data_IF_146900011953
#
_entry.id   IF_146900011953
#
_cell.length_a   1.000
_cell.length_b   1.000
_cell.length_c   1.000
_cell.angle_alpha   90.00
_cell.angle_beta   90.00
_cell.angle_gamma   90.00
#
_symmetry.space_group_name_H-M   'P 1'
#
loop_
_entity.id
_entity.type
_entity.pdbx_description
1 polymer ?
#
# COMPACT_ATOMS: atom_id res chain seq x y z
N UNK A 1 -14.61 -25.39 34.66
CA UNK A 1 -15.16 -24.89 33.19
C UNK A 1 -13.83 -24.14 32.81
N UNK A 2 -13.34 -23.96 31.93
CA UNK A 2 -12.13 -22.96 31.45
C UNK A 2 -12.92 -21.81 30.96
N UNK A 3 -12.83 -20.58 31.39
CA UNK A 3 -13.36 -19.68 31.26
C UNK A 3 -12.28 -19.17 30.16
N UNK A 4 -12.46 -18.80 28.50
CA UNK A 4 -12.25 -18.40 27.52
C UNK A 4 -11.56 -16.85 27.91
N UNK A 5 -10.61 -16.80 28.14
CA UNK A 5 -9.96 -15.66 28.96
C UNK A 5 -10.15 -14.32 27.82
N UNK A 6 -9.46 -14.29 26.71
CA UNK A 6 -9.56 -13.60 25.99
C UNK A 6 -10.19 -13.69 24.15
N UNK A 7 -11.26 -13.06 24.12
CA UNK A 7 -11.23 -13.69 22.52
C UNK A 7 -11.06 -12.71 21.40
N UNK A 8 -10.28 -12.99 20.35
CA UNK A 8 -9.61 -11.91 19.62
C UNK A 8 -10.13 -12.09 17.91
N UNK A 9 -10.07 -11.48 17.66
CA UNK A 9 -11.17 -10.91 16.10
C UNK A 9 -10.80 -10.07 15.69
N UNK A 10 -11.12 -10.52 14.11
CA UNK A 10 -11.23 -9.71 12.70
C UNK A 10 -12.38 -9.87 12.20
N UNK A 11 -13.33 -8.91 12.15
CA UNK A 11 -14.20 -8.84 10.92
C UNK A 11 -14.44 -8.08 10.09
N UNK A 12 -14.59 -8.46 8.69
CA UNK A 12 -14.63 -7.40 7.77
C UNK A 12 -15.99 -7.50 6.75
N UNK A 13 -17.08 -6.48 6.83
CA UNK A 13 -18.00 -6.26 6.26
C UNK A 13 -17.81 -5.57 4.59
N UNK A 14 -18.42 -6.06 3.84
CA UNK A 14 -18.17 -5.44 2.32
C UNK A 14 -19.90 -4.73 2.14
N UNK A 15 -20.65 -3.80 2.44
CA UNK A 15 -21.54 -3.66 1.31
C UNK A 15 -21.68 -3.06 0.65
N UNK A 16 -22.59 -3.16 -0.31
CA UNK A 16 -22.56 -2.31 -1.35
C UNK A 16 -24.33 -2.05 -1.04
N UNK A 17 -24.21 -0.35 -1.82
CA UNK A 17 -25.23 0.42 -1.56
C UNK A 17 -26.36 0.75 -3.15
N UNK A 18 -27.36 0.57 -3.15
CA UNK A 18 -28.10 1.53 -4.45
C UNK A 18 -28.54 2.99 -3.93
N UNK A 19 -28.49 3.40 -3.06
CA UNK A 19 -29.05 4.73 -2.49
C UNK A 19 -28.08 5.30 -1.64
N UNK A 20 -27.70 6.25 -1.95
CA UNK A 20 -26.89 7.23 -1.08
C UNK A 20 -26.55 6.57 0.89
N UNK A 21 -24.85 5.93 0.50
CA UNK A 21 -25.13 5.29 1.94
C UNK A 21 -25.21 6.31 3.06
N UNK A 22 -25.93 5.89 4.40
CA UNK A 22 -25.97 6.17 5.97
C UNK A 22 -24.41 6.41 6.20
N UNK A 23 -23.86 7.42 6.51
CA UNK A 23 -22.92 7.53 7.01
C UNK A 23 -22.39 6.98 8.52
N UNK A 24 -21.67 5.81 8.43
CA UNK A 24 -21.81 5.27 10.04
C UNK A 24 -20.09 5.90 10.30
N UNK A 25 -20.14 6.24 11.49
CA UNK A 25 -18.37 6.51 11.80
C UNK A 25 -18.06 5.11 12.46
N UNK A 26 -16.69 5.44 12.83
CA UNK A 26 -16.01 4.26 13.89
C UNK A 26 -17.02 4.09 15.00
N UNK A 27 -17.31 5.09 15.53
CA UNK A 27 -17.29 5.13 16.81
C UNK A 27 -19.12 4.59 17.11
N UNK A 28 -19.84 4.56 16.17
CA UNK A 28 -21.18 4.09 16.32
C UNK A 28 -20.66 2.92 16.07
N UNK A 29 -19.94 1.85 15.59
CA UNK A 29 -19.95 0.86 15.05
C UNK A 29 -18.96 0.42 16.49
N UNK A 30 -18.35 1.03 16.59
CA UNK A 30 -17.41 0.45 18.45
C UNK A 30 -18.49 0.63 19.37
N UNK A 31 -19.21 0.97 19.06
CA UNK A 31 -20.74 1.08 20.81
C UNK A 31 -21.70 0.00 20.11
N UNK A 32 -21.53 -1.07 19.10
CA UNK A 32 -22.19 -1.94 19.25
C UNK A 32 -21.71 -3.79 20.07
N UNK A 33 -20.54 -3.51 20.53
CA UNK A 33 -19.50 -4.24 20.90
C UNK A 33 -19.29 -3.49 22.31
N UNK A 34 -20.07 -3.15 22.80
CA UNK A 34 -19.85 -2.36 24.24
C UNK A 34 -20.22 -3.75 25.11
N UNK A 35 -21.02 -4.63 24.93
CA UNK A 35 -21.35 -6.27 25.84
C UNK A 35 -20.70 -6.92 25.61
N UNK A 36 -19.69 -6.69 24.77
CA UNK A 36 -18.89 -8.10 24.66
C UNK A 36 -17.46 -7.84 25.74
N UNK A 37 -16.81 -8.77 26.03
CA UNK A 37 -16.01 -8.92 27.31
C UNK A 37 -14.67 -9.28 26.26
N UNK A 38 -14.07 -8.57 26.00
CA UNK A 38 -13.10 -8.82 24.92
C UNK A 38 -12.24 -7.38 25.23
N UNK A 39 -10.81 -7.87 24.67
CA UNK A 39 -10.05 -6.53 24.31
C UNK A 39 -10.41 -5.27 24.13
N UNK A 40 -9.66 -4.21 23.43
CA UNK A 40 -9.88 -3.17 23.23
C UNK A 40 -10.32 -3.28 21.54
N UNK A 41 -11.41 -2.66 21.20
CA UNK A 41 -11.91 -2.56 19.56
C UNK A 41 -11.38 -1.34 18.94
N UNK A 42 -11.45 -1.75 17.85
CA UNK A 42 -10.89 -0.42 16.52
C UNK A 42 -11.72 -1.01 15.42
N UNK A 43 -11.97 0.22 14.99
CA UNK A 43 -12.74 0.37 13.93
C UNK A 43 -12.55 0.76 12.64
N UNK A 44 -11.97 0.85 11.60
CA UNK A 44 -11.79 0.94 9.83
C UNK A 44 -13.25 1.07 8.98
N UNK A 45 -12.64 2.13 8.43
CA UNK A 45 -14.52 2.22 7.48
C UNK A 45 -13.50 3.10 6.68
N UNK A 46 -13.55 1.92 5.10
CA UNK A 46 -13.40 2.92 3.83
C UNK A 46 -14.23 3.20 3.32
N UNK A 47 -14.64 4.12 2.34
CA UNK A 47 -15.91 4.12 1.50
C UNK A 47 -14.95 4.45 0.13
N UNK A 48 -15.76 3.66 -0.71
CA UNK A 48 -15.16 3.82 -2.55
C UNK A 48 -16.25 4.81 -3.34
N UNK A 49 -15.55 5.64 -4.42
CA UNK A 49 -16.93 5.86 -5.47
C UNK A 49 -18.04 5.06 -5.86
N UNK A 50 -18.16 4.14 -5.83
CA UNK A 50 -18.87 3.19 -6.36
C UNK A 50 -19.89 2.85 -5.17
N UNK A 51 -20.89 3.27 -4.19
CA UNK A 51 -21.73 3.11 -3.63
C UNK A 51 -21.45 1.85 -2.38
N UNK A 52 -20.06 1.67 -1.84
CA UNK A 52 -19.16 0.74 -1.35
C UNK A 52 -18.68 1.13 -0.49
N UNK A 53 -18.96 0.45 0.74
CA UNK A 53 -17.92 0.10 2.01
C UNK A 53 -17.75 -0.95 2.52
N UNK A 54 -16.11 -0.68 2.96
CA UNK A 54 -15.76 -1.78 3.89
C UNK A 54 -15.53 -1.05 5.34
N UNK A 55 -15.70 -1.93 6.23
CA UNK A 55 -16.12 -1.61 7.14
C UNK A 55 -15.21 -2.83 7.94
N UNK A 56 -14.08 -2.87 8.97
CA UNK A 56 -13.13 -3.85 9.41
C UNK A 56 -13.43 -3.01 11.11
N UNK A 57 -13.49 -4.57 11.85
CA UNK A 57 -13.47 -4.51 13.24
C UNK A 57 -12.75 -5.56 13.69
N UNK A 58 -12.01 -4.98 14.57
CA UNK A 58 -10.66 -6.09 14.64
C UNK A 58 -10.36 -5.60 16.88
N UNK A 59 -10.48 -6.95 17.48
CA UNK A 59 -9.79 -6.28 18.82
C UNK A 59 -8.43 -6.70 19.23
N UNK A 60 -7.82 -6.00 19.70
CA UNK A 60 -6.37 -6.60 20.28
C UNK A 60 -5.93 -6.64 21.16
N UNK A 61 -4.91 -7.73 21.11
CA UNK A 61 -3.90 -7.44 20.41
C UNK A 61 -4.22 -8.25 18.64
N UNK A 62 -3.53 -7.39 18.23
CA UNK A 62 -3.58 -7.74 16.28
C UNK A 62 -2.98 -9.16 16.12
N UNK A 63 -3.78 -10.09 15.71
CA UNK A 63 -3.43 -11.52 15.27
C UNK A 63 -3.60 -11.50 13.51
N UNK A 64 -3.80 -11.03 13.02
CA UNK A 64 -4.31 -11.49 11.30
C UNK A 64 -2.61 -10.59 10.63
N UNK A 65 -2.34 -11.40 9.48
CA UNK A 65 -1.04 -10.83 8.88
C UNK A 65 -1.46 -9.99 7.05
N UNK A 66 -2.25 -9.96 7.32
CA UNK A 66 -3.30 -9.83 5.94
C UNK A 66 -4.29 -8.41 5.91
N UNK A 67 -4.37 -7.31 5.48
CA UNK A 67 -4.90 -6.20 5.20
C UNK A 67 -5.21 -6.05 4.04
N UNK A 68 -6.75 -5.94 3.33
CA UNK A 68 -6.38 -5.15 1.89
C UNK A 68 -7.48 -4.24 1.50
N UNK A 69 -7.46 -3.95 0.38
CA UNK A 69 -8.68 -2.72 0.20
C UNK A 69 -8.42 -1.55 1.31
N UNK A 70 -7.24 -1.19 1.45
CA UNK A 70 -7.07 0.41 2.55
C UNK A 70 -7.13 1.26 1.71
N UNK A 71 -8.16 2.68 2.08
CA UNK A 71 -7.74 3.76 1.26
C UNK A 71 -6.53 4.20 2.09
N UNK A 72 -7.42 6.09 1.81
CA UNK A 72 -6.38 6.67 2.94
C UNK A 72 -6.41 6.71 4.18
N UNK A 73 -8.16 6.19 4.99
CA UNK A 73 -8.01 5.70 6.13
C UNK A 73 -7.25 4.92 7.06
N UNK A 74 -5.98 4.57 7.24
CA UNK A 74 -5.47 4.31 8.26
C UNK A 74 -4.88 4.66 10.01
N UNK A 75 -5.69 4.15 10.75
CA UNK A 75 -5.95 4.80 11.97
C UNK A 75 -4.47 4.99 12.58
N UNK A 76 -4.56 5.57 13.50
CA UNK A 76 -3.24 6.29 14.22
C UNK A 76 -3.04 4.57 15.16
N UNK A 77 -2.42 3.73 14.48
CA UNK A 77 -2.50 2.32 15.33
C UNK A 77 -1.15 1.77 14.76
N UNK A 78 0.00 0.85 15.16
CA UNK A 78 0.89 -0.13 15.01
C UNK A 78 0.47 -1.34 14.51
N UNK A 79 0.27 -1.60 13.53
CA UNK A 79 -0.10 -3.18 12.84
C UNK A 79 0.88 -3.80 12.67
N UNK A 80 1.37 -4.88 13.74
CA UNK A 80 3.31 -5.35 14.11
C UNK A 80 2.86 -6.61 13.19
N UNK A 81 1.66 -7.28 13.52
CA UNK A 81 1.65 -8.65 12.68
C UNK A 81 1.49 -8.55 11.58
N UNK A 82 0.68 -7.58 10.41
CA UNK A 82 0.65 -6.91 9.24
C UNK A 82 1.80 -7.20 8.43
N UNK A 83 1.92 -8.16 7.42
CA UNK A 83 3.09 -8.72 6.42
C UNK A 83 2.78 -8.51 4.94
N UNK A 84 1.31 -8.48 4.65
CA UNK A 84 0.71 -7.89 3.56
C UNK A 84 0.20 -6.94 3.15
N UNK A 85 -0.17 -6.09 2.31
CA UNK A 85 -1.18 -4.93 2.56
C UNK A 85 -1.39 -4.98 0.93
N UNK A 86 -2.72 -4.49 0.53
CA UNK A 86 -3.00 -3.79 -0.48
C UNK A 86 -3.73 -2.62 -0.23
N UNK A 87 -3.48 -1.86 -0.78
CA UNK A 87 -3.77 -0.36 -1.09
C UNK A 87 -4.92 -0.24 -2.22
N UNK A 88 -6.05 0.77 -2.15
CA UNK A 88 -6.26 1.36 -3.28
C UNK A 88 -7.03 2.20 -3.09
N UNK A 89 -6.17 2.95 -4.20
CA UNK A 89 -6.16 4.33 -4.49
C UNK A 89 -7.78 5.47 -5.28
N UNK A 90 -8.31 5.34 -4.53
CA UNK A 90 -9.84 5.73 -4.46
C UNK A 90 -9.89 7.15 -4.73
N UNK A 91 -8.81 7.99 -3.87
CA UNK A 91 -8.35 9.35 -3.59
C UNK A 91 -6.51 9.52 -3.54
N UNK A 92 -6.22 9.76 -4.27
CA UNK A 92 -4.64 10.20 -4.45
C UNK A 92 -4.18 10.28 -3.41
N UNK A 93 -2.85 8.84 -2.91
CA UNK A 93 -2.10 8.99 -1.66
C UNK A 93 -1.06 10.34 -2.35
N UNK A 94 -1.40 11.00 -0.59
CA UNK A 94 -0.15 12.56 -0.83
C UNK A 94 1.03 11.49 -0.35
N UNK A 95 2.29 12.39 -0.16
CA UNK A 95 3.49 12.25 0.18
C UNK A 95 3.60 11.20 2.00
N UNK A 96 2.18 12.17 2.61
CA UNK A 96 2.64 12.13 4.15
C UNK A 96 1.58 10.81 4.56
N UNK A 97 0.57 10.20 3.63
CA UNK A 97 0.08 8.98 3.40
C UNK A 97 1.14 7.69 3.76
N UNK A 98 2.33 8.25 2.68
CA UNK A 98 3.84 7.25 2.87
C UNK A 98 4.22 7.19 4.11
N UNK A 99 4.12 8.44 5.22
CA UNK A 99 4.87 8.27 6.33
C UNK A 99 4.14 7.04 7.21
N UNK A 100 2.78 7.89 7.13
CA UNK A 100 2.13 7.24 8.14
C UNK A 100 1.89 5.77 7.54
N UNK A 101 2.17 5.10 6.46
CA UNK A 101 2.26 3.88 6.04
C UNK A 101 3.43 2.92 6.47
N UNK A 102 4.13 3.55 6.36
CA UNK A 102 5.77 3.26 6.97
C UNK A 102 5.63 2.95 8.34
N UNK A 103 5.43 3.68 9.37
CA UNK A 103 4.88 3.98 10.12
C UNK A 103 4.04 3.02 11.07
N UNK A 104 2.67 2.78 10.55
CA UNK A 104 1.55 2.02 10.62
C UNK A 104 2.41 0.05 10.49
N UNK A 105 3.05 0.41 9.40
CA UNK A 105 2.97 -1.05 8.59
C UNK A 105 4.93 -1.81 8.64
N UNK A 106 5.28 -1.69 10.49
CA UNK A 106 6.84 -1.75 9.83
C UNK A 106 7.26 -3.04 9.31
N UNK A 107 6.38 -3.77 9.78
CA UNK A 107 7.12 -5.24 8.98
C UNK A 107 6.58 -5.81 7.97
N UNK A 108 5.91 -4.81 7.15
CA UNK A 108 5.62 -5.22 5.57
C UNK A 108 6.34 -5.91 5.18
N UNK A 109 6.18 -6.59 4.03
CA UNK A 109 7.03 -8.03 3.11
C UNK A 109 6.16 -7.74 2.04
N UNK A 110 5.11 -7.61 1.67
CA UNK A 110 4.53 -7.27 0.55
C UNK A 110 3.52 -6.29 0.40
N UNK A 111 3.52 -5.50 -0.75
CA UNK A 111 2.57 -4.37 -0.47
C UNK A 111 2.17 -4.23 -2.09
N UNK A 112 0.56 -4.04 -2.61
CA UNK A 112 0.45 -4.06 -3.44
C UNK A 112 -1.21 -2.39 -3.56
N UNK A 113 -0.26 -1.92 -4.72
CA UNK A 113 -1.23 -0.57 -5.15
C UNK A 113 -1.92 -0.45 -6.02
N UNK A 114 -3.39 -0.30 -6.03
CA UNK A 114 -4.30 -0.54 -7.13
C UNK A 114 -4.91 0.83 -7.07
N UNK A 115 -5.02 1.48 -8.49
CA UNK A 115 -6.24 2.62 -8.86
C UNK A 115 -6.55 2.24 -10.38
N UNK A 116 -8.12 2.38 -9.99
CA UNK A 116 -9.35 2.54 -11.15
C UNK A 116 -8.95 3.53 -11.88
N UNK A 117 -8.89 4.46 -11.72
CA UNK A 117 -9.25 6.27 -12.05
C UNK A 117 -8.44 6.20 -13.40
N UNK A 118 -9.50 6.26 -14.30
CA UNK A 118 -9.04 6.74 -15.82
C UNK A 118 -7.27 7.54 -15.74
N UNK A 119 -6.68 7.84 -16.55
CA UNK A 119 -5.78 8.70 -17.17
C UNK A 119 -6.24 10.12 -17.52
N UNK A 120 -6.99 10.14 -17.29
CA UNK A 120 -7.53 11.61 -17.21
C UNK A 120 -7.55 12.92 -16.20
N UNK A 121 -7.35 11.99 -14.89
CA UNK A 121 -6.94 13.14 -13.86
C UNK A 121 -5.80 13.49 -14.02
N UNK A 122 -5.28 14.99 -14.77
CA UNK A 122 -4.49 15.48 -14.60
C UNK A 122 -4.17 16.14 -13.29
N UNK A 123 -3.28 15.59 -12.93
CA UNK A 123 -2.40 15.55 -11.52
C UNK A 123 -1.94 16.85 -11.46
N UNK A 124 -2.67 18.13 -10.74
CA UNK A 124 -2.02 19.50 -10.91
C UNK A 124 -0.37 18.74 -9.91
N UNK A 125 0.58 19.05 -10.73
CA UNK A 125 2.20 19.01 -10.43
C UNK A 125 2.30 19.40 -9.25
N UNK A 126 1.63 21.16 -9.16
CA UNK A 126 1.94 21.87 -7.68
C UNK A 126 1.35 20.91 -6.80
N UNK A 127 1.20 19.72 -6.47
CA UNK A 127 1.15 18.56 -5.20
C UNK A 127 2.33 18.13 -5.32
N UNK A 128 3.48 18.37 -6.21
CA UNK A 128 5.12 17.69 -5.88
C UNK A 128 5.83 18.73 -5.82
N UNK A 129 5.15 19.67 -5.06
CA UNK A 129 6.20 20.88 -4.71
C UNK A 129 7.49 20.09 -3.68
N UNK A 130 8.70 19.84 -3.95
CA UNK A 130 9.76 19.16 -3.93
C UNK A 130 10.34 20.08 -2.17
N UNK A 131 9.90 20.92 -2.09
CA UNK A 131 10.57 21.83 -0.72
C UNK A 131 10.00 20.97 0.55
N UNK A 132 8.80 19.93 0.70
CA UNK A 132 8.63 19.44 2.06
C UNK A 132 9.21 18.04 2.33
N UNK A 133 10.03 17.36 1.04
CA UNK A 133 10.85 16.66 1.84
C UNK A 133 11.76 16.79 2.67
N UNK A 134 11.54 16.00 3.85
CA UNK A 134 12.47 16.27 5.20
C UNK A 134 12.89 14.77 5.56
N UNK A 135 12.59 13.68 5.05
CA UNK A 135 13.53 12.50 5.49
C UNK A 135 13.13 11.02 3.78
N UNK A 136 13.96 10.54 3.86
CA UNK A 136 13.86 8.92 3.20
C UNK A 136 12.88 8.02 3.87
N UNK A 137 11.67 7.46 3.14
CA UNK A 137 10.53 6.81 3.81
C UNK A 137 11.66 5.21 3.56
N UNK A 138 12.04 4.41 4.86
CA UNK A 138 12.09 3.16 4.60
C UNK A 138 10.62 2.15 4.97
N UNK A 139 10.87 1.18 4.22
CA UNK A 139 10.36 0.11 4.42
C UNK A 139 11.38 -1.24 4.28
N UNK A 140 12.10 -1.59 5.26
CA UNK A 140 13.44 -2.87 5.88
C UNK A 140 12.49 -4.04 5.54
N UNK A 141 11.71 -3.88 5.58
CA UNK A 141 11.03 -5.72 5.61
C UNK A 141 10.75 -5.63 4.19
N UNK A 142 10.23 -5.02 3.10
CA UNK A 142 9.44 -4.99 2.22
C UNK A 142 9.99 -5.58 0.51
N UNK A 143 9.85 -7.14 0.44
CA UNK A 143 10.25 -8.03 -0.71
C UNK A 143 9.66 -7.78 -1.70
N UNK A 144 8.11 -8.02 -2.08
CA UNK A 144 7.71 -7.38 -2.96
C UNK A 144 6.80 -6.43 -3.03
N UNK A 145 6.99 -5.61 -3.72
CA UNK A 145 6.27 -4.71 -4.52
C UNK A 145 5.19 -4.89 -5.73
N UNK A 146 4.09 -4.44 -5.65
CA UNK A 146 3.16 -4.80 -7.08
C UNK A 146 2.48 -3.60 -7.38
N UNK A 147 2.89 -2.72 -8.41
CA UNK A 147 2.44 -1.23 -8.42
C UNK A 147 2.04 -1.87 -10.31
N UNK A 148 1.71 -2.56 -10.93
CA UNK A 148 1.18 -2.78 -12.22
C UNK A 148 0.12 -2.16 -12.24
N UNK A 149 -1.11 -2.28 -11.13
CA UNK A 149 -2.14 -1.16 -11.55
C UNK A 149 -2.48 0.29 -10.78
N UNK A 150 -1.13 0.54 -10.54
CA UNK A 150 -0.79 1.61 -9.61
C UNK A 150 -0.30 3.35 -10.83
N UNK A 151 -0.64 4.65 -9.95
CA UNK A 151 0.13 5.89 -10.68
C UNK A 151 0.88 5.41 -10.98
N UNK A 152 1.55 5.73 -11.76
CA UNK A 152 2.78 7.00 -12.20
C UNK A 152 3.68 7.24 -10.90
N UNK A 153 3.55 8.21 -10.19
CA UNK A 153 4.02 8.71 -8.84
C UNK A 153 4.38 7.79 -8.01
N UNK A 154 3.49 6.73 -7.89
CA UNK A 154 3.61 5.65 -7.14
C UNK A 154 5.19 4.99 -7.12
N UNK A 155 5.17 4.73 -8.73
CA UNK A 155 6.64 3.96 -9.56
C UNK A 155 7.50 4.75 -9.15
N UNK A 156 7.31 6.17 -9.32
CA UNK A 156 9.02 7.56 -8.83
C UNK A 156 8.96 7.45 -7.46
N UNK A 157 7.41 7.29 -6.77
CA UNK A 157 8.23 7.64 -4.90
C UNK A 157 8.96 6.44 -4.77
N UNK A 158 8.23 5.19 -5.22
CA UNK A 158 8.84 3.90 -4.88
C UNK A 158 10.55 3.56 -5.55
N UNK A 159 10.81 3.83 -6.64
CA UNK A 159 12.04 3.22 -6.90
C UNK A 159 13.04 4.30 -6.67
N UNK A 160 12.68 6.08 -6.59
CA UNK A 160 13.48 6.96 -6.20
C UNK A 160 14.40 6.55 -4.99
N UNK A 161 15.44 6.41 -4.60
CA UNK A 161 16.18 6.07 -3.53
C UNK A 161 16.15 7.53 -2.51
N UNK A 162 15.88 8.39 -3.07
CA UNK A 162 15.55 9.80 -2.51
C UNK A 162 14.84 9.95 -1.80
N UNK A 163 13.43 9.27 -2.31
CA UNK A 163 12.40 9.28 -1.82
C UNK A 163 12.44 8.21 -0.64
N UNK A 164 12.33 6.92 -1.44
CA UNK A 164 12.22 5.75 -0.78
C UNK A 164 13.52 4.69 -0.61
N UNK A 165 13.80 3.93 0.52
CA UNK A 165 14.60 3.33 0.66
C UNK A 165 14.26 1.69 0.54
N UNK A 166 14.26 0.88 0.13
CA UNK A 166 14.11 -0.70 -0.04
C UNK A 166 15.32 -1.58 -0.22
N UNK A 167 15.74 -1.70 0.75
CA UNK A 167 16.88 -2.32 1.16
C UNK A 167 16.77 -4.06 0.69
N UNK A 168 15.38 -4.84 0.59
CA UNK A 168 14.87 -6.04 0.72
C UNK A 168 13.98 -6.34 -0.68
N UNK A 169 14.10 -5.31 -1.63
CA UNK A 169 13.29 -5.66 -2.55
C UNK A 169 13.90 -6.81 -3.52
N UNK A 170 12.90 -7.92 -3.47
CA UNK A 170 13.35 -8.42 -4.55
C UNK A 170 12.42 -9.03 -5.95
N UNK A 171 11.21 -8.66 -5.54
CA UNK A 171 10.16 -9.11 -6.63
C UNK A 171 9.56 -7.47 -6.66
N UNK A 172 9.02 -6.99 -8.26
CA UNK A 172 9.01 -5.70 -8.73
C UNK A 172 7.90 -6.00 -9.25
N UNK A 173 6.66 -6.08 -9.68
CA UNK A 173 5.53 -6.04 -10.58
C UNK A 173 4.94 -4.59 -10.91
N UNK A 174 5.51 -4.14 -12.31
CA UNK A 174 4.81 -2.89 -13.01
C UNK A 174 4.80 -2.72 -14.40
N UNK A 175 4.35 -2.29 -14.83
CA UNK A 175 4.23 -1.73 -16.32
C UNK A 175 5.21 -1.51 -16.87
N UNK A 176 5.84 -1.58 -17.95
CA UNK A 176 7.25 -1.42 -18.80
C UNK A 176 7.24 -0.22 -18.95
N UNK A 177 6.05 0.44 -19.02
CA UNK A 177 5.95 1.80 -19.66
C UNK A 177 6.54 3.23 -18.81
N UNK A 178 5.97 2.43 -17.69
CA UNK A 178 6.32 3.27 -16.50
C UNK A 178 7.57 3.25 -16.03
N UNK A 179 7.87 1.68 -16.02
CA UNK A 179 8.96 1.64 -15.77
C UNK A 179 10.31 2.27 -16.28
N UNK A 180 10.07 2.43 -17.60
CA UNK A 180 10.79 3.15 -18.94
C UNK A 180 10.87 4.60 -18.54
N UNK A 181 9.54 5.30 -18.42
CA UNK A 181 9.56 6.85 -18.19
C UNK A 181 10.59 6.97 -16.82
N UNK A 182 10.13 6.16 -15.79
CA UNK A 182 10.94 6.68 -14.42
C UNK A 182 12.05 6.23 -14.08
N UNK A 183 12.63 5.37 -14.75
CA UNK A 183 14.17 5.56 -15.05
C UNK A 183 14.98 6.35 -16.41
N UNK A 184 14.09 6.98 -17.57
CA UNK A 184 14.90 7.49 -17.90
C UNK A 184 15.06 6.66 -19.08
N UNK A 185 14.49 5.73 -19.17
CA UNK A 185 15.00 4.86 -20.35
C UNK A 185 16.61 4.16 -19.74
N UNK A 186 16.25 3.56 -17.91
CA UNK A 186 17.13 3.06 -17.86
C UNK A 186 18.69 3.74 -17.44
N UNK A 187 18.52 5.07 -17.58
CA UNK A 187 19.90 5.59 -17.53
C UNK A 187 19.71 6.76 -16.05
N UNK A 188 18.22 6.25 -15.38
CA UNK A 188 18.19 7.75 -13.93
C UNK A 188 19.02 6.70 -13.41
N UNK A 189 19.95 6.96 -12.29
CA UNK A 189 20.65 6.36 -11.46
C UNK A 189 19.58 6.82 -10.03
N UNK A 190 19.28 7.65 -9.46
CA UNK A 190 18.29 7.86 -8.37
C UNK A 190 17.91 6.52 -8.48
N UNK A 191 16.81 6.10 -9.41
CA UNK A 191 16.15 4.66 -9.24
C UNK A 191 16.85 3.46 -9.62
N UNK A 192 18.06 3.82 -9.74
CA UNK A 192 18.72 2.21 -9.80
C UNK A 192 19.11 1.55 -8.68
N UNK A 193 19.58 2.07 -7.75
CA UNK A 193 19.82 1.17 -6.15
C UNK A 193 18.62 0.19 -5.76
N UNK A 194 17.54 0.60 -5.86
CA UNK A 194 16.37 0.11 -5.28
C UNK A 194 16.21 -1.02 -6.23
N UNK A 195 16.25 -0.35 -7.96
CA UNK A 195 16.23 -1.53 -8.66
C UNK A 195 17.04 -3.08 -9.01
N UNK A 196 18.00 -2.40 -8.85
CA UNK A 196 19.56 -2.97 -8.40
C UNK A 196 19.22 -4.66 -7.70
N UNK A 197 18.32 -4.70 -6.48
CA UNK A 197 18.35 -5.74 -5.96
C UNK A 197 16.85 -6.80 -6.24
N UNK A 198 16.21 -6.49 -6.99
CA UNK A 198 15.20 -7.12 -7.84
C UNK A 198 15.90 -8.45 -8.63
N UNK A 199 15.31 -9.29 -8.10
CA UNK A 199 15.98 -10.50 -8.72
C UNK A 199 14.95 -11.06 -9.42
N UNK A 200 12.94 -10.56 -9.13
CA UNK A 200 12.30 -11.29 -9.78
C UNK A 200 11.76 -9.86 -10.68
N UNK A 201 11.31 -9.41 -11.89
CA UNK A 201 10.37 -8.32 -12.73
C UNK A 201 9.61 -9.01 -13.26
N UNK A 202 8.02 -8.53 -13.08
CA UNK A 202 7.06 -9.17 -13.71
C UNK A 202 6.25 -7.95 -14.62
N UNK A 203 6.33 -7.46 -15.77
CA UNK A 203 5.93 -6.60 -16.44
C UNK A 203 4.69 -7.14 -17.29
N UNK A 204 3.59 -6.85 -17.12
CA UNK A 204 2.48 -7.48 -17.99
C UNK A 204 2.57 -7.28 -19.14
N UNK A 205 3.20 -6.83 -20.19
CA UNK A 205 2.91 -7.50 -21.73
C UNK A 205 4.65 -8.30 -22.52
N UNK A 206 5.78 -8.27 -21.67
CA UNK A 206 6.90 -8.66 -22.19
C UNK A 206 7.64 -9.87 -21.03
N UNK A 207 8.06 -10.87 -22.42
CA UNK A 207 9.30 -11.80 -21.75
C UNK A 207 10.51 -11.83 -22.05
N UNK A 208 10.22 -10.80 -23.14
CA UNK A 208 12.02 -10.55 -23.21
C UNK A 208 12.44 -8.75 -23.26
N UNK A 209 13.48 -8.86 -22.36
CA UNK A 209 14.15 -7.75 -22.29
C UNK A 209 15.01 -7.05 -22.95
N UNK A 210 15.55 -5.74 -23.14
CA UNK A 210 16.36 -5.01 -23.89
C UNK A 210 17.40 -5.16 -22.98
N UNK A 211 18.18 -5.56 -23.38
CA UNK A 211 19.95 -5.39 -23.02
C UNK A 211 20.25 -4.27 -21.79
N UNK A 212 19.54 -3.24 -21.69
CA UNK A 212 19.80 -1.96 -20.40
C UNK A 212 18.87 -2.37 -19.66
N UNK A 213 18.07 -3.38 -19.93
CA UNK A 213 17.39 -3.88 -18.33
C UNK A 213 18.24 -4.75 -17.52
N UNK A 214 18.76 -5.50 -18.12
CA UNK A 214 19.93 -6.44 -17.45
C UNK A 214 20.37 -5.73 -16.53
N UNK A 215 21.45 -4.83 -17.47
CA UNK A 215 22.51 -3.15 -16.48
C UNK A 215 21.86 -2.48 -15.38
N UNK A 216 20.30 -2.66 -15.43
CA UNK A 216 19.56 -2.04 -14.37
C UNK A 216 18.84 -2.79 -13.39
N UNK A 217 19.10 -4.09 -13.37
CA UNK A 217 18.59 -5.37 -13.03
C UNK A 217 19.49 -6.87 -13.01
N UNK A 218 20.77 -5.94 -12.47
CA UNK A 218 21.70 -6.92 -12.43
C UNK A 218 21.33 -8.30 -12.02
N UNK A 219 20.42 -8.33 -10.97
CA UNK A 219 20.20 -9.81 -10.25
C UNK A 219 18.76 -10.99 -10.84
N UNK A 220 18.65 -10.23 -12.28
CA UNK A 220 17.34 -10.87 -13.03
C UNK A 220 18.16 -12.18 -13.23
N UNK A 221 17.41 -13.24 -13.18
CA UNK A 221 18.19 -14.68 -13.49
C UNK A 221 17.24 -14.83 -14.88
N UNK A 222 17.78 -14.82 -16.16
CA UNK A 222 17.41 -15.41 -17.13
C UNK A 222 16.79 -16.39 -17.76
#
# INVERSE_FOLDING_TARGET
>A
MSQLHTFTFYITSENDFIDPPILISNLDIQRTFTNIKCGQIVCMIDYFAIDKTICRVFSLPLKFHCLKKITNNIPNLVFNSVTHLELWDENPFKYEFFIRLARAFPFIKSLSIWNIVPASWTFDKSHLNDKDWCSIIEYPHLISLDILRANIYYVEHFLNETKTYLPRLTELKIRYEDLEMVTTNFTRDETRRNSAKVKRLIVGHSTVYPKDVYYYFPLLSV
#
